data_IF_354392400392
#
_entry.id   IF_354392400392
#
_cell.length_a   1.000
_cell.length_b   1.000
_cell.length_c   1.000
_cell.angle_alpha   90.00
_cell.angle_beta   90.00
_cell.angle_gamma   90.00
#
_symmetry.space_group_name_H-M   'P 1'
#
loop_
_entity.id
_entity.type
_entity.pdbx_description
1 polymer ?
#
# COMPACT_ATOMS: atom_id res chain seq x y z
N UNK A 1 27.23 -4.59 -20.24
CA UNK A 1 26.03 -4.25 -19.21
C UNK A 1 25.06 -4.40 -20.73
N UNK A 2 24.61 -5.24 -20.82
CA UNK A 2 23.17 -6.23 -21.25
C UNK A 2 22.28 -5.41 -21.05
N UNK A 3 21.41 -4.20 -21.81
CA UNK A 3 20.00 -3.88 -22.20
C UNK A 3 18.95 -4.96 -22.27
N UNK A 4 18.61 -5.47 -21.48
CA UNK A 4 17.47 -6.17 -21.62
C UNK A 4 16.30 -5.27 -22.81
N UNK A 5 16.48 -5.68 -23.40
CA UNK A 5 15.17 -5.07 -24.79
C UNK A 5 13.55 -5.90 -24.19
N UNK A 6 13.07 -4.36 -23.37
CA UNK A 6 11.48 -5.55 -22.93
C UNK A 6 11.00 -5.06 -23.73
N UNK A 7 10.46 -5.94 -24.63
CA UNK A 7 9.72 -6.04 -25.34
C UNK A 7 7.60 -5.40 -26.03
N UNK A 8 7.02 -4.60 -26.42
CA UNK A 8 6.05 -4.12 -26.60
C UNK A 8 5.07 -4.71 -25.78
N UNK A 9 5.27 -6.12 -25.61
CA UNK A 9 3.74 -7.01 -25.45
C UNK A 9 3.62 -7.31 -23.86
N UNK A 10 5.63 -7.22 -23.28
CA UNK A 10 5.75 -6.78 -21.60
C UNK A 10 5.34 -5.71 -21.36
N UNK A 11 5.95 -4.63 -22.10
CA UNK A 11 5.37 -3.45 -21.55
C UNK A 11 4.05 -2.60 -21.35
N UNK A 12 3.15 -3.43 -22.30
CA UNK A 12 1.61 -3.53 -22.57
C UNK A 12 0.82 -4.16 -21.26
N UNK A 13 1.59 -5.06 -20.77
CA UNK A 13 1.22 -5.78 -20.24
C UNK A 13 1.16 -5.61 -18.31
N UNK A 14 2.50 -4.96 -18.75
CA UNK A 14 2.95 -4.16 -16.88
C UNK A 14 2.20 -2.99 -16.91
N UNK A 15 1.78 -2.31 -17.86
CA UNK A 15 0.86 -1.15 -17.52
C UNK A 15 -0.86 -1.36 -17.58
N UNK A 16 -1.45 -2.40 -18.23
CA UNK A 16 -2.57 -3.10 -17.78
C UNK A 16 -2.22 -3.30 -16.08
N UNK A 17 -1.26 -4.43 -15.84
CA UNK A 17 -1.24 -4.96 -14.48
C UNK A 17 -1.42 -3.53 -13.21
N UNK A 18 -0.32 -2.55 -14.01
CA UNK A 18 -0.53 -1.09 -13.23
C UNK A 18 -1.94 -0.70 -12.47
N UNK A 19 -2.32 -0.27 -13.77
CA UNK A 19 -3.89 0.29 -13.94
C UNK A 19 -4.87 -0.84 -12.93
N UNK A 20 -4.91 -2.03 -12.88
CA UNK A 20 -5.46 -2.94 -12.80
C UNK A 20 -5.61 -3.01 -10.95
N UNK A 21 -4.52 -3.16 -10.55
CA UNK A 21 -3.72 -2.70 -9.15
C UNK A 21 -4.71 -1.74 -8.77
N UNK A 22 -4.31 -0.24 -9.33
CA UNK A 22 -4.65 0.92 -9.02
C UNK A 22 -6.23 1.07 -8.66
N UNK A 23 -7.09 0.82 -9.67
CA UNK A 23 -8.24 0.94 -9.88
C UNK A 23 -8.75 -0.16 -8.65
N UNK A 24 -8.65 -1.08 -8.49
CA UNK A 24 -8.60 -2.36 -7.47
C UNK A 24 -8.43 -1.74 -5.76
N UNK A 25 -7.30 -1.14 -5.63
CA UNK A 25 -6.97 -0.24 -4.53
C UNK A 25 -8.15 1.05 -4.38
N UNK A 26 -8.38 1.64 -5.46
CA UNK A 26 -9.95 3.04 -5.27
C UNK A 26 -11.09 1.69 -5.05
N UNK A 27 -11.09 1.00 -6.14
CA UNK A 27 -12.20 0.63 -5.60
C UNK A 27 -12.83 -0.12 -4.14
N UNK A 28 -11.48 -0.69 -3.61
CA UNK A 28 -11.81 -1.08 -2.37
C UNK A 28 -12.10 -0.17 -1.35
N UNK A 29 -10.91 0.98 -1.23
CA UNK A 29 -11.06 2.20 -0.15
C UNK A 29 -12.83 2.85 -0.22
N UNK A 30 -13.10 2.90 -1.81
CA UNK A 30 -14.07 3.63 -1.87
C UNK A 30 -15.73 3.10 -1.85
N UNK A 31 -15.59 1.49 -1.50
CA UNK A 31 -16.40 0.52 -0.42
C UNK A 31 -17.12 0.95 -0.08
N UNK A 32 -16.23 1.43 1.37
CA UNK A 32 -16.61 1.65 2.91
C UNK A 32 -15.92 3.10 3.23
N UNK A 33 -15.82 4.55 2.61
CA UNK A 33 -15.12 5.53 2.82
C UNK A 33 -15.44 6.29 4.87
N UNK A 34 -16.34 6.02 4.83
CA UNK A 34 -16.47 6.39 6.26
C UNK A 34 -15.35 5.51 7.32
N UNK A 35 -15.16 4.13 6.78
CA UNK A 35 -14.00 3.76 7.86
C UNK A 35 -12.55 4.05 7.09
N UNK A 36 -12.80 4.67 5.82
CA UNK A 36 -11.14 4.29 5.01
C UNK A 36 -10.47 5.89 5.61
N UNK A 37 -10.58 6.79 6.12
CA UNK A 37 -10.59 8.10 6.36
C UNK A 37 -10.77 8.65 7.80
N UNK A 38 -9.55 9.25 8.64
CA UNK A 38 -9.88 9.71 10.16
C UNK A 38 -8.51 8.85 11.02
N UNK A 39 -8.67 9.41 12.55
CA UNK A 39 -8.45 8.67 13.71
C UNK A 39 -8.78 7.59 13.91
N UNK A 40 -9.40 6.63 13.64
CA UNK A 40 -9.69 5.04 13.34
C UNK A 40 -10.62 5.23 11.87
N UNK A 41 -9.62 4.57 11.50
CA UNK A 41 -9.32 4.12 9.82
C UNK A 41 -9.41 2.56 9.78
N UNK A 42 -10.16 1.49 8.66
CA UNK A 42 -9.49 0.49 8.62
C UNK A 42 -9.88 0.81 6.85
N UNK A 43 -8.42 0.65 6.66
CA UNK A 43 -8.09 0.52 4.70
C UNK A 43 -7.90 -0.68 4.38
N UNK A 44 -9.05 -1.51 4.09
CA UNK A 44 -8.90 -3.08 3.32
C UNK A 44 -8.08 -2.75 2.31
N UNK A 45 -7.71 -1.72 1.24
CA UNK A 45 -7.35 -1.46 0.05
C UNK A 45 -5.78 -1.55 0.45
N UNK A 46 -5.17 -1.24 1.92
CA UNK A 46 -3.69 -1.12 2.07
C UNK A 46 -2.84 -2.64 2.20
N UNK A 47 -4.10 -3.94 2.92
CA UNK A 47 -3.72 -5.11 1.89
C UNK A 47 -3.31 -5.83 0.80
N UNK A 48 -3.34 -4.38 -0.44
CA UNK A 48 -2.58 -5.02 -1.49
C UNK A 48 -1.47 -4.18 -1.66
N UNK A 49 -0.79 -3.82 -0.51
CA UNK A 49 0.81 -2.99 -0.50
C UNK A 49 2.02 -4.13 -0.56
N UNK A 50 1.65 -5.34 0.43
CA UNK A 50 2.15 -6.28 0.18
C UNK A 50 2.28 -7.02 -1.67
N UNK A 51 1.91 -6.51 -2.45
CA UNK A 51 1.79 -6.78 -3.75
C UNK A 51 3.71 -6.07 -4.17
N UNK A 52 3.84 -4.96 -3.40
CA UNK A 52 5.13 -4.01 -3.35
C UNK A 52 6.61 -5.36 -3.54
N UNK A 53 6.38 -6.08 -2.75
CA UNK A 53 7.43 -7.08 -2.22
C UNK A 53 7.94 -8.00 -3.30
N UNK A 54 6.98 -7.93 -4.06
CA UNK A 54 6.85 -9.36 -5.26
C UNK A 54 7.52 -8.46 -6.44
N UNK A 55 7.06 -7.10 -6.65
CA UNK A 55 7.59 -6.64 -8.00
C UNK A 55 7.48 -5.58 -7.92
N UNK A 56 8.91 -4.28 -8.38
CA UNK A 56 8.83 -2.67 -7.65
C UNK A 56 7.71 -2.34 -8.84
N UNK A 57 7.09 -2.68 -9.88
CA UNK A 57 6.15 -2.25 -10.65
C UNK A 57 5.02 -2.11 -9.87
N UNK A 58 4.62 -2.54 -8.51
CA UNK A 58 3.46 -2.55 -7.90
C UNK A 58 3.74 -1.21 -6.97
N UNK A 59 4.97 -0.90 -6.35
CA UNK A 59 5.02 0.03 -5.71
C UNK A 59 4.28 1.72 -6.38
N UNK A 60 4.20 1.37 -7.57
CA UNK A 60 3.62 2.73 -8.52
C UNK A 60 2.07 2.19 -8.65
N UNK A 61 2.09 1.27 -8.71
CA UNK A 61 0.69 0.93 -9.02
C UNK A 61 0.01 1.47 -7.85
N UNK A 62 0.09 1.00 -6.62
CA UNK A 62 -0.85 1.44 -5.04
C UNK A 62 -0.17 3.03 -4.75
N UNK A 63 0.97 3.69 -5.65
CA UNK A 63 1.07 4.92 -4.88
C UNK A 63 -0.41 5.94 -6.14
N UNK A 64 -0.15 5.21 -7.25
CA UNK A 64 -1.47 5.88 -8.35
C UNK A 64 -2.73 5.67 -7.61
N UNK A 65 -2.62 4.44 -6.98
CA UNK A 65 -3.96 4.21 -6.05
C UNK A 65 -4.44 5.24 -5.14
N UNK A 66 -3.69 5.47 -4.41
CA UNK A 66 -3.03 6.19 -3.15
C UNK A 66 -3.71 7.50 -3.58
N UNK A 67 -2.70 8.16 -4.49
CA UNK A 67 -3.53 8.92 -4.98
C UNK A 67 -4.68 9.76 -5.70
N UNK A 68 -5.52 8.60 -6.39
CA UNK A 68 -6.44 9.35 -7.26
C UNK A 68 -7.57 9.09 -5.87
N UNK A 69 -7.60 7.99 -4.62
CA UNK A 69 -8.62 7.56 -3.73
C UNK A 69 -8.38 9.00 -2.77
N UNK A 70 -7.00 9.67 -2.61
CA UNK A 70 -7.15 11.18 -1.69
C UNK A 70 -7.29 12.12 -2.34
N UNK A 71 -7.85 12.06 -3.72
CA UNK A 71 -8.94 13.23 -4.32
C UNK A 71 -9.53 13.16 -3.63
N UNK A 72 -10.65 12.48 -3.25
CA UNK A 72 -11.86 12.50 -2.46
C UNK A 72 -11.50 11.89 -1.03
N UNK A 73 -10.52 12.12 -0.20
CA UNK A 73 -10.17 12.61 1.39
C UNK A 73 -11.00 13.82 1.86
N UNK A 74 -11.55 13.77 2.91
CA UNK A 74 -12.05 14.86 3.64
C UNK A 74 -10.28 16.33 3.91
N UNK A 75 -9.90 15.37 4.14
CA UNK A 75 -8.06 16.42 4.21
C UNK A 75 -7.83 16.74 2.88
N UNK A 76 -8.45 16.52 2.08
CA UNK A 76 -8.05 17.49 0.54
C UNK A 76 -6.72 17.61 -0.16
N UNK A 77 -6.20 18.48 -0.35
CA UNK A 77 -4.49 18.19 -1.15
C UNK A 77 -3.50 17.43 -0.21
N UNK A 78 -3.37 17.88 0.94
CA UNK A 78 -2.30 17.46 1.80
C UNK A 78 -2.51 16.04 2.18
N UNK A 79 -3.39 15.25 2.08
CA UNK A 79 -3.54 13.54 1.94
C UNK A 79 -3.45 12.96 0.54
N UNK A 80 -3.93 13.87 -0.15
CA UNK A 80 -3.44 13.51 -1.27
C UNK A 80 -1.57 13.23 -1.68
N UNK A 81 -1.14 14.70 -1.50
CA UNK A 81 0.26 14.26 -1.05
C UNK A 81 0.82 13.62 -0.20
N UNK A 82 0.78 13.32 0.62
CA UNK A 82 1.14 12.89 2.09
C UNK A 82 0.81 11.53 2.05
N UNK A 83 -0.33 11.41 1.60
CA UNK A 83 -0.69 9.49 1.75
C UNK A 83 0.11 8.94 0.31
N UNK A 84 0.40 9.95 -0.78
CA UNK A 84 0.77 9.26 -1.70
C UNK A 84 2.30 8.75 -1.52
N UNK A 85 3.16 9.97 -1.30
CA UNK A 85 4.35 10.37 -0.59
C UNK A 85 4.79 9.02 0.39
N UNK A 86 3.70 9.04 1.58
CA UNK A 86 3.98 7.86 2.30
C UNK A 86 4.08 6.39 2.08
N UNK A 87 2.80 6.32 0.85
CA UNK A 87 2.81 4.92 0.46
C UNK A 87 3.72 4.66 -0.06
N UNK A 88 4.65 5.51 -0.99
CA UNK A 88 5.88 5.49 -1.78
C UNK A 88 6.93 5.05 -1.05
N UNK A 89 7.08 5.56 0.30
CA UNK A 89 8.51 5.67 0.74
C UNK A 89 7.89 4.15 1.45
N UNK A 90 7.33 4.04 2.20
CA UNK A 90 6.96 2.88 3.31
C UNK A 90 6.65 1.24 2.03
N UNK A 91 6.13 1.70 1.05
CA UNK A 91 6.01 0.19 0.17
C UNK A 91 7.54 -0.14 -0.88
N UNK A 92 8.34 1.35 -0.99
CA UNK A 92 9.63 0.98 -1.34
C UNK A 92 10.56 0.33 0.05
N UNK A 93 10.44 0.76 1.04
CA UNK A 93 11.28 0.30 2.06
C UNK A 93 10.70 -1.02 2.59
N UNK A 94 9.53 -1.79 2.19
CA UNK A 94 9.20 -2.92 2.41
C UNK A 94 9.34 -3.68 1.23
N UNK A 95 9.82 -3.17 -0.09
CA UNK A 95 10.41 -4.18 -0.74
C UNK A 95 12.20 -3.97 -0.73
N UNK A 96 12.62 -3.11 -0.31
CA UNK A 96 14.06 -3.80 0.12
C UNK A 96 14.21 -4.22 1.01
N UNK A 97 13.56 -4.40 1.60
CA UNK A 97 13.92 -5.09 3.01
C UNK A 97 13.65 -6.50 3.12
N UNK A 98 12.40 -6.87 1.77
CA UNK A 98 11.98 -8.47 1.43
C UNK A 98 12.70 -8.96 0.77
N UNK A 99 13.57 -7.96 -0.31
CA UNK A 99 13.85 -8.71 -1.19
C UNK A 99 14.56 -10.02 -1.35
N UNK A 100 15.28 -10.26 -0.17
CA UNK A 100 16.34 -11.29 0.20
C UNK A 100 16.11 -12.33 0.44
N UNK A 101 14.61 -12.28 0.82
CA UNK A 101 14.15 -13.31 1.00
C UNK A 101 13.26 -14.41 0.38
N UNK A 102 13.30 -15.44 0.15
CA UNK A 102 12.70 -16.40 -0.98
C UNK A 102 11.04 -16.93 0.00
N UNK A 103 11.45 -16.80 1.28
CA UNK A 103 9.83 -17.39 1.48
C UNK A 103 8.52 -16.41 1.52
N UNK A 104 7.02 -16.58 1.01
CA UNK A 104 6.57 -15.54 1.14
C UNK A 104 6.37 -15.35 2.25
N UNK A 105 5.57 -16.25 2.71
CA UNK A 105 4.90 -15.50 4.19
C UNK A 105 6.29 -14.82 5.03
N UNK A 106 7.64 -14.94 5.07
CA UNK A 106 8.96 -13.64 5.64
C UNK A 106 8.34 -12.31 5.12
N UNK A 107 8.08 -12.68 3.45
CA UNK A 107 7.85 -11.09 2.74
C UNK A 107 6.83 -10.40 3.10
N UNK A 108 5.41 -11.32 3.52
CA UNK A 108 4.64 -10.55 3.94
C UNK A 108 4.18 -10.09 5.15
N UNK A 109 5.08 -10.82 6.13
CA UNK A 109 5.40 -10.67 7.56
C UNK A 109 6.56 -8.62 7.57
N UNK A 110 7.62 -8.86 6.72
CA UNK A 110 8.16 -8.06 6.36
C UNK A 110 7.04 -6.52 6.21
N UNK A 111 6.55 -6.98 5.25
CA UNK A 111 5.89 -5.80 4.59
C UNK A 111 4.76 -4.94 6.29
N UNK A 112 4.53 -5.88 6.44
CA UNK A 112 3.19 -5.92 7.57
C UNK A 112 3.92 -5.35 8.54
N UNK A 113 5.01 -5.73 9.16
CA UNK A 113 5.54 -4.93 10.13
C UNK A 113 6.10 -3.58 9.97
N UNK A 114 6.89 -3.20 8.71
CA UNK A 114 7.10 -2.18 8.13
C UNK A 114 6.01 -1.15 8.02
N UNK A 115 5.05 -1.47 6.91
CA UNK A 115 4.32 -0.52 6.50
C UNK A 115 3.06 -0.10 8.01
N UNK A 116 2.55 -1.34 8.67
CA UNK A 116 2.13 -1.02 10.46
C UNK A 116 2.96 0.66 11.02
N UNK A 117 4.33 0.30 11.07
CA UNK A 117 5.24 1.02 11.93
C UNK A 117 5.26 2.40 11.08
N UNK A 118 4.99 2.46 9.74
CA UNK A 118 5.05 3.16 8.95
C UNK A 118 3.73 4.61 9.17
N UNK A 119 3.12 3.72 10.01
CA UNK A 119 1.47 4.99 10.06
C UNK A 119 1.51 5.90 10.96
N UNK A 120 3.02 6.10 11.56
CA UNK A 120 3.53 7.47 11.95
C UNK A 120 3.36 8.57 11.23
N UNK A 121 3.55 8.70 10.15
CA UNK A 121 3.69 9.38 8.78
C UNK A 121 1.75 10.17 8.67
N UNK A 122 0.94 9.08 8.41
CA UNK A 122 -0.45 9.50 8.89
C UNK A 122 -0.79 10.16 10.05
N UNK A 123 -0.29 9.67 11.24
CA UNK A 123 -0.81 9.97 12.28
C UNK A 123 -0.13 11.20 12.87
N UNK A 124 0.87 11.74 12.23
CA UNK A 124 1.43 12.89 12.51
C UNK A 124 0.55 13.85 11.68
N UNK A 125 0.51 13.32 10.25
CA UNK A 125 -0.93 14.78 9.26
C UNK A 125 -2.14 14.94 10.50
N UNK A 126 -2.28 14.19 10.84
CA UNK A 126 -3.61 14.07 11.53
C UNK A 126 -3.42 14.99 12.81
N UNK A 127 -2.35 14.51 13.48
CA UNK A 127 -1.98 15.81 14.49
C UNK A 127 -1.38 16.58 14.16
N UNK A 128 -1.11 17.61 12.93
CA UNK A 128 -0.92 19.03 12.25
C UNK A 128 -2.08 19.37 11.84
N UNK A 129 -3.07 18.19 11.29
CA UNK A 129 -3.95 18.87 10.56
C UNK A 129 -5.53 18.81 11.21
N UNK A 130 -5.59 18.45 11.88
CA UNK A 130 -6.88 17.82 12.78
C UNK A 130 -6.57 18.50 14.25
N UNK A 131 -5.66 18.31 14.64
CA UNK A 131 -5.38 18.74 16.07
C UNK A 131 -5.21 17.19 16.78
N UNK A 132 -5.49 15.99 16.35
CA UNK A 132 -5.52 15.15 16.98
C UNK A 132 -4.24 14.73 17.73
N UNK A 133 -4.75 14.01 19.08
CA UNK A 133 -3.49 13.08 19.73
C UNK A 133 -2.48 12.42 19.28
N UNK A 134 -1.35 12.90 18.89
CA UNK A 134 -0.18 11.76 18.13
C UNK A 134 -0.20 10.45 18.69
N UNK A 135 -0.15 10.40 19.76
CA UNK A 135 0.00 8.64 20.44
C UNK A 135 -1.43 8.15 20.32
N UNK A 136 -2.01 8.73 20.30
CA UNK A 136 -3.80 8.20 20.39
C UNK A 136 -4.04 7.54 19.43
N UNK A 137 -3.80 8.51 17.90
CA UNK A 137 -4.27 8.84 16.62
C UNK A 137 -3.13 7.52 15.98
N UNK A 138 -1.51 7.48 16.55
CA UNK A 138 -0.94 6.90 15.75
C UNK A 138 -1.56 4.68 16.56
N UNK A 139 -1.87 5.11 17.85
CA UNK A 139 -2.36 3.16 18.06
C UNK A 139 -3.39 2.75 17.18
N UNK A 140 -4.70 3.71 17.12
CA UNK A 140 -5.54 3.71 16.07
C UNK A 140 -5.29 3.31 15.22
N UNK A 141 -5.02 4.13 13.57
CA UNK A 141 -4.46 4.10 12.33
C UNK A 141 -3.48 2.40 12.46
N UNK A 142 -2.61 2.43 12.88
CA UNK A 142 -1.27 1.35 13.21
C UNK A 142 -2.24 0.15 13.04
N UNK A 143 -3.38 -0.10 14.32
CA UNK A 143 -4.15 -1.03 14.56
C UNK A 143 -5.11 -1.41 13.21
N UNK A 144 -5.81 -0.01 12.63
CA UNK A 144 -6.45 -0.83 11.10
C UNK A 144 -5.50 -0.73 10.32
N UNK A 145 -4.40 -0.42 9.96
CA UNK A 145 -3.16 -0.71 8.87
C UNK A 145 -2.73 -2.37 8.89
N UNK A 146 -2.66 -2.96 10.55
CA UNK A 146 -2.49 -4.33 11.00
C UNK A 146 -3.04 -4.65 10.50
N UNK A 147 -4.31 -4.85 11.11
CA UNK A 147 -5.82 -5.93 10.80
C UNK A 147 -5.63 -5.33 8.72
N UNK A 148 -5.90 -4.37 8.18
CA UNK A 148 -5.95 -4.63 7.09
C UNK A 148 -4.36 -5.47 6.43
N UNK A 149 -3.64 -5.34 6.53
CA UNK A 149 -2.50 -6.02 6.41
C UNK A 149 -2.73 -7.60 6.72
N UNK A 150 -2.84 -7.63 8.09
CA UNK A 150 -2.67 -9.64 8.37
C UNK A 150 -4.38 -10.21 7.15
N UNK A 151 -5.33 -9.64 6.88
CA UNK A 151 -6.03 -10.15 5.72
C UNK A 151 -5.60 -9.88 4.23
N UNK A 152 -4.84 -8.90 4.29
CA UNK A 152 -4.08 -9.04 2.90
C UNK A 152 -3.16 -9.66 2.73
N UNK A 153 -2.29 -10.18 3.31
CA UNK A 153 -1.01 -11.23 4.07
C UNK A 153 -1.69 -12.83 3.61
N UNK A 154 -3.00 -13.04 4.26
CA UNK A 154 -3.65 -14.19 4.27
C UNK A 154 -3.98 -14.59 2.70
N UNK A 155 -4.77 -13.15 1.95
CA UNK A 155 -5.90 -13.40 0.76
C UNK A 155 -4.31 -13.30 -0.70
N UNK A 156 -3.35 -12.42 -0.22
CA UNK A 156 -1.83 -12.40 -1.27
C UNK A 156 -1.27 -13.47 -0.99
N UNK A 157 -0.89 -14.37 0.39
CA UNK A 157 -0.03 -15.53 0.28
C UNK A 157 -1.14 -16.67 0.06
N UNK A 158 -2.19 -16.74 -0.21
CA UNK A 158 -2.95 -17.90 -0.79
C UNK A 158 -2.94 -17.72 -2.62
N UNK A 159 -2.73 -16.41 -2.70
CA UNK A 159 -2.94 -16.26 -4.16
C UNK A 159 -1.69 -16.32 -4.73
N UNK A 160 -0.48 -16.56 -4.05
CA UNK A 160 0.81 -16.85 -4.72
C UNK A 160 1.29 -17.31 -4.59
N UNK A 161 0.77 -18.53 -3.94
CA UNK A 161 0.67 -20.51 -4.03
C UNK A 161 0.47 -20.93 -5.43
N UNK A 162 -0.64 -19.72 -5.68
CA UNK A 162 -1.33 -20.31 -7.87
C UNK A 162 -1.05 -19.30 -8.70
N UNK A 163 -0.34 -18.07 -8.22
CA UNK A 163 0.10 -17.61 -9.28
C UNK A 163 1.16 -16.46 -9.06
N UNK A 164 2.16 -16.43 -10.33
CA UNK A 164 3.85 -15.92 -9.54
C UNK A 164 3.14 -14.15 -10.02
N UNK A 165 3.25 -13.65 -9.09
CA UNK A 165 2.98 -12.15 -8.42
C UNK A 165 4.42 -11.09 -9.03
N UNK A 166 5.30 -12.12 -9.44
CA UNK A 166 6.88 -11.62 -9.71
C UNK A 166 6.71 -10.78 -11.39
N UNK A 167 5.80 -11.68 -11.78
CA UNK A 167 5.42 -11.80 -13.48
C UNK A 167 4.78 -11.10 -14.21
#
# INVERSE_FOLDING_TARGET
MTTKHVSNQERTRSIALVGLVAALYVALTMTLPALAYGAVQLRLSEGLNHLAVFNKRYILALSIGVFIVNIFSPMGIVDMVFGTLGTLVMTTMSYYSARYFHNIWIKLAISTVIDTAMMWAVALELNLYAGAPFWITYGWVALGEFIALVIGAVIIGLIGKRVNLAR
#
